data_IF_226443141650
#
_entry.id   IF_226443141650
#
_cell.length_a   1.000
_cell.length_b   1.000
_cell.length_c   1.000
_cell.angle_alpha   90.00
_cell.angle_beta   90.00
_cell.angle_gamma   90.00
#
_symmetry.space_group_name_H-M   'P 1'
#
loop_
_entity.id
_entity.type
_entity.pdbx_description
1 polymer ?
#
# COMPACT_ATOMS: atom_id res chain seq x y z
N UNK A 1 2.87 -41.56 2.13
CA UNK A 1 3.89 -41.49 1.05
C UNK A 1 5.33 -40.13 1.42
N UNK A 2 6.30 -40.31 1.99
CA UNK A 2 7.09 -39.53 2.07
C UNK A 2 8.05 -39.03 0.87
N UNK A 3 8.18 -37.68 0.97
CA UNK A 3 8.94 -36.68 0.29
C UNK A 3 10.57 -36.52 0.82
N UNK A 4 11.69 -36.72 0.43
CA UNK A 4 12.82 -36.45 1.25
C UNK A 4 13.15 -35.30 0.69
N UNK A 5 13.34 -34.16 1.98
CA UNK A 5 14.38 -33.09 1.75
C UNK A 5 15.62 -32.95 1.17
N UNK A 6 16.26 -32.48 0.60
CA UNK A 6 17.92 -32.51 -0.09
C UNK A 6 18.09 -31.42 0.50
N UNK A 7 19.31 -31.38 1.41
CA UNK A 7 20.39 -30.62 1.81
C UNK A 7 20.79 -29.63 1.12
N UNK A 8 21.08 -28.26 1.39
CA UNK A 8 22.23 -27.40 -0.02
C UNK A 8 23.28 -27.13 1.48
N UNK A 9 24.37 -27.57 0.50
CA UNK A 9 25.76 -27.18 1.20
C UNK A 9 26.51 -26.22 1.21
N UNK A 10 26.65 -25.90 2.47
CA UNK A 10 27.35 -24.36 2.82
C UNK A 10 28.62 -24.15 1.94
N UNK A 11 28.75 -23.10 0.68
CA UNK A 11 30.15 -22.83 0.23
C UNK A 11 31.03 -21.77 0.83
N UNK A 12 32.12 -21.92 1.68
CA UNK A 12 32.84 -21.05 2.03
C UNK A 12 33.54 -20.27 1.38
N UNK A 13 33.40 -19.38 0.89
CA UNK A 13 34.29 -18.14 -0.11
C UNK A 13 35.09 -17.77 0.66
N UNK A 14 36.86 -17.60 0.35
CA UNK A 14 37.60 -17.24 1.57
C UNK A 14 37.39 -15.65 1.22
N UNK A 15 38.00 -15.19 2.16
CA UNK A 15 37.90 -13.32 2.63
C UNK A 15 39.34 -13.12 1.31
N UNK A 16 39.28 -12.28 0.48
CA UNK A 16 40.53 -11.82 0.04
C UNK A 16 40.98 -10.45 0.22
N UNK A 17 42.50 -10.50 0.49
CA UNK A 17 42.98 -9.09 1.36
C UNK A 17 42.56 -8.25 -0.05
N UNK A 18 42.04 -6.64 0.68
CA UNK A 18 42.39 -5.66 -0.12
C UNK A 18 43.85 -5.13 0.12
N UNK A 19 44.48 -4.48 -0.93
CA UNK A 19 45.86 -3.75 -1.31
C UNK A 19 45.36 -2.04 -0.47
N UNK A 20 46.33 -1.63 0.04
CA UNK A 20 46.80 -0.32 0.40
C UNK A 20 46.60 0.85 -0.31
N UNK A 21 46.08 1.41 -0.45
CA UNK A 21 45.89 2.86 -1.12
C UNK A 21 46.95 3.55 -0.87
N UNK A 22 48.34 4.21 -1.91
CA UNK A 22 49.25 5.09 -1.90
C UNK A 22 48.55 6.36 -1.59
N UNK A 23 49.06 7.14 -0.31
CA UNK A 23 49.18 8.80 -0.42
C UNK A 23 49.25 9.92 -1.56
N UNK A 24 48.08 10.13 -2.56
CA UNK A 24 49.27 11.26 -3.64
C UNK A 24 48.73 12.42 -3.30
N UNK A 25 49.78 13.28 -3.17
CA UNK A 25 49.63 14.37 -2.76
C UNK A 25 49.55 15.62 -4.20
N UNK A 26 48.35 16.34 -3.19
CA UNK A 26 48.16 17.29 -4.38
C UNK A 26 48.86 18.41 -4.66
N UNK A 27 48.87 19.28 -5.90
CA UNK A 27 49.45 20.29 -6.22
C UNK A 27 48.33 21.59 -5.76
N UNK A 28 49.07 22.58 -5.06
CA UNK A 28 48.26 23.87 -4.75
C UNK A 28 47.77 24.37 -5.84
N UNK A 29 46.69 25.18 -6.78
CA UNK A 29 46.23 25.99 -7.79
C UNK A 29 46.01 27.16 -7.18
N UNK A 30 45.98 28.58 -7.25
CA UNK A 30 45.36 29.55 -7.26
C UNK A 30 44.08 29.89 -7.64
N UNK A 31 43.39 30.46 -6.89
CA UNK A 31 42.04 30.89 -7.68
C UNK A 31 42.66 32.43 -7.67
N UNK A 32 41.68 32.43 -9.23
CA UNK A 32 41.36 34.05 -9.57
C UNK A 32 39.61 34.46 -10.39
N UNK A 33 39.17 34.94 -9.66
CA UNK A 33 38.08 36.06 -10.36
C UNK A 33 36.78 35.13 -10.60
N UNK A 34 35.63 35.62 -9.61
CA UNK A 34 34.12 35.61 -9.85
C UNK A 34 33.92 36.35 -10.97
N UNK A 35 33.20 35.85 -12.30
CA UNK A 35 31.98 36.52 -11.81
C UNK A 35 31.04 35.50 -12.27
N UNK A 36 29.28 35.60 -12.20
CA UNK A 36 28.39 35.50 -12.92
C UNK A 36 27.78 33.85 -12.57
N UNK A 37 26.99 33.79 -11.52
CA UNK A 37 25.95 33.18 -11.27
C UNK A 37 24.91 33.23 -11.95
N UNK A 38 25.03 32.28 -13.47
CA UNK A 38 24.07 32.18 -14.12
C UNK A 38 23.01 30.97 -13.38
N UNK A 39 22.37 31.76 -12.83
CA UNK A 39 20.72 30.70 -12.80
C UNK A 39 20.42 30.36 -13.95
N UNK A 40 20.23 29.02 -14.30
CA UNK A 40 19.67 28.34 -15.52
C UNK A 40 18.01 28.48 -15.13
N UNK A 41 17.90 29.06 -15.65
CA UNK A 41 16.59 29.39 -15.36
C UNK A 41 15.77 28.36 -15.87
N UNK A 42 14.63 27.66 -15.33
CA UNK A 42 13.81 26.42 -16.00
C UNK A 42 13.12 27.79 -16.85
N UNK A 43 13.67 27.29 -18.67
CA UNK A 43 12.95 27.96 -19.69
C UNK A 43 11.67 26.79 -19.62
N UNK A 44 10.42 27.26 -19.19
CA UNK A 44 9.39 26.87 -19.47
C UNK A 44 9.14 26.59 -21.07
N UNK A 45 9.12 25.49 -21.82
CA UNK A 45 9.11 25.27 -23.65
C UNK A 45 7.54 26.46 -23.60
N UNK A 46 7.66 27.04 -23.90
CA UNK A 46 6.66 28.11 -24.38
C UNK A 46 5.41 27.73 -24.93
N UNK A 47 4.89 26.33 -24.50
CA UNK A 47 3.67 25.40 -25.39
C UNK A 47 2.86 25.67 -23.81
N UNK A 48 1.85 26.42 -23.61
CA UNK A 48 0.92 26.46 -22.54
C UNK A 48 0.01 25.86 -22.58
N UNK A 49 0.39 24.24 -22.54
CA UNK A 49 -0.45 23.17 -22.15
C UNK A 49 -1.53 23.68 -21.24
N UNK A 50 -2.77 23.57 -21.45
CA UNK A 50 -3.50 23.69 -20.20
C UNK A 50 -4.23 22.54 -19.28
N UNK A 51 -3.72 22.83 -17.88
CA UNK A 51 -3.25 21.74 -17.29
C UNK A 51 -5.18 20.62 -17.19
N UNK A 52 -4.83 19.89 -16.86
CA UNK A 52 -6.05 18.75 -17.14
C UNK A 52 -6.56 18.57 -15.46
N UNK A 53 -7.70 18.76 -15.27
CA UNK A 53 -8.17 18.69 -14.14
C UNK A 53 -8.84 16.64 -13.85
N UNK A 54 -7.59 16.32 -13.09
CA UNK A 54 -7.99 15.08 -13.14
C UNK A 54 -9.08 15.11 -11.19
N UNK A 55 -10.38 14.94 -11.87
CA UNK A 55 -11.61 14.63 -10.83
C UNK A 55 -11.54 13.62 -9.99
N UNK A 56 -10.82 13.08 -9.16
CA UNK A 56 -11.31 12.16 -7.78
C UNK A 56 -12.32 11.42 -7.67
N UNK A 57 -13.46 12.44 -7.51
CA UNK A 57 -14.91 12.29 -7.45
C UNK A 57 -15.44 11.82 -8.85
N UNK A 58 -15.34 12.14 -9.70
CA UNK A 58 -15.35 11.30 -10.77
C UNK A 58 -15.28 9.61 -11.13
N UNK A 59 -13.69 9.62 -11.10
CA UNK A 59 -12.77 8.18 -10.84
C UNK A 59 -13.66 6.88 -9.45
N UNK A 60 -13.66 8.04 -8.84
CA UNK A 60 -14.54 7.38 -7.45
C UNK A 60 -16.14 6.59 -7.73
N UNK A 61 -16.89 7.53 -8.44
CA UNK A 61 -17.96 6.91 -8.77
C UNK A 61 -18.16 5.95 -9.94
N UNK A 62 -16.95 6.49 -10.73
CA UNK A 62 -16.94 5.02 -11.94
C UNK A 62 -16.23 4.11 -11.19
N UNK A 63 -15.46 3.80 -10.32
CA UNK A 63 -15.17 2.10 -9.40
C UNK A 63 -15.88 1.78 -9.31
N UNK A 64 -17.05 3.02 -8.16
CA UNK A 64 -18.32 2.30 -6.93
C UNK A 64 -19.61 1.48 -7.92
N UNK A 65 -19.71 1.78 -9.61
CA UNK A 65 -21.09 1.23 -10.48
C UNK A 65 -19.53 0.28 -10.88
N UNK A 66 -18.40 0.29 -10.97
CA UNK A 66 -18.17 -0.84 -11.56
C UNK A 66 -18.04 -1.87 -10.41
N UNK A 67 -17.58 -1.67 -8.96
CA UNK A 67 -17.95 -2.64 -8.09
C UNK A 67 -19.14 -3.39 -7.39
N UNK A 68 -20.26 -2.44 -7.62
CA UNK A 68 -21.07 -2.22 -7.59
C UNK A 68 -22.28 -3.51 -8.43
N UNK A 69 -21.99 -3.42 -9.61
CA UNK A 69 -22.35 -4.74 -10.73
C UNK A 69 -21.29 -5.93 -10.34
N UNK A 70 -20.23 -5.83 -9.82
CA UNK A 70 -19.54 -7.01 -9.51
C UNK A 70 -20.63 -7.83 -8.17
N UNK A 71 -20.80 -6.91 -7.10
CA UNK A 71 -21.51 -7.20 -6.14
C UNK A 71 -22.45 -8.08 -6.38
N UNK A 72 -23.70 -7.28 -7.52
CA UNK A 72 -24.50 -7.63 -7.39
C UNK A 72 -24.87 -8.70 -8.63
N UNK A 73 -23.58 -8.85 -9.56
CA UNK A 73 -23.35 -10.40 -9.90
C UNK A 73 -23.10 -11.82 -9.53
N UNK A 74 -22.17 -11.36 -8.13
CA UNK A 74 -22.05 -12.08 -7.43
C UNK A 74 -22.99 -12.67 -6.46
N UNK A 75 -24.08 -11.78 -5.79
CA UNK A 75 -25.16 -11.96 -5.21
C UNK A 75 -25.86 -12.90 -6.21
N UNK A 76 -26.12 -12.71 -7.73
CA UNK A 76 -27.29 -13.53 -8.59
C UNK A 76 -26.71 -14.78 -8.76
N UNK A 77 -25.26 -15.22 -8.38
CA UNK A 77 -25.11 -16.34 -8.35
C UNK A 77 -25.17 -17.14 -7.34
N UNK A 78 -25.63 -16.84 -6.29
CA UNK A 78 -26.42 -17.39 -5.35
C UNK A 78 -25.44 -17.13 -4.22
N UNK A 79 -24.46 -16.28 -4.10
CA UNK A 79 -23.47 -16.52 -3.09
C UNK A 79 -23.64 -15.36 -2.49
N UNK A 80 -23.08 -15.39 -0.80
CA UNK A 80 -23.79 -14.66 0.26
C UNK A 80 -22.88 -12.84 -0.38
N UNK A 81 -23.79 -11.88 0.50
CA UNK A 81 -23.39 -10.53 -0.04
C UNK A 81 -21.84 -10.34 0.91
N UNK A 82 -21.18 -9.77 0.33
CA UNK A 82 -20.21 -9.57 1.29
C UNK A 82 -20.06 -8.49 2.28
N UNK A 83 -18.99 -8.71 3.40
CA UNK A 83 -19.43 -8.20 4.66
C UNK A 83 -17.76 -7.95 5.43
N UNK A 84 -18.09 -6.79 5.75
CA UNK A 84 -16.85 -5.97 5.89
C UNK A 84 -16.83 -5.66 7.34
N UNK A 85 -15.95 -6.20 8.49
CA UNK A 85 -16.10 -5.83 9.92
C UNK A 85 -14.93 -4.69 9.81
N UNK A 86 -15.46 -3.73 10.67
CA UNK A 86 -14.75 -2.33 10.78
C UNK A 86 -13.93 -2.31 12.37
N UNK A 87 -12.93 -2.36 13.01
CA UNK A 87 -12.73 -2.19 14.01
C UNK A 87 -11.95 -0.26 14.20
N UNK A 88 -12.68 0.29 15.12
CA UNK A 88 -12.54 1.44 15.65
C UNK A 88 -11.91 1.39 17.09
N UNK A 89 -11.31 2.23 17.54
CA UNK A 89 -10.21 2.33 19.01
C UNK A 89 -10.31 3.48 19.06
N UNK A 90 -11.32 3.83 20.55
CA UNK A 90 -11.07 5.58 21.08
C UNK A 90 -11.99 6.42 20.05
N UNK A 91 -11.59 7.62 20.39
CA UNK A 91 -12.61 8.92 20.09
C UNK A 91 -12.05 9.58 19.39
N UNK A 92 -11.18 9.55 18.48
CA UNK A 92 -10.33 10.64 17.32
C UNK A 92 -11.60 10.78 16.27
N UNK A 93 -11.71 12.27 16.06
CA UNK A 93 -12.44 12.38 14.94
C UNK A 93 -12.12 12.50 13.11
N UNK A 94 -11.31 12.62 13.21
CA UNK A 94 -10.83 11.90 12.30
C UNK A 94 -10.77 10.67 11.72
N UNK A 95 -10.64 9.56 12.65
CA UNK A 95 -10.62 8.47 12.42
C UNK A 95 -12.17 8.06 12.26
N UNK A 96 -13.09 8.74 13.41
CA UNK A 96 -14.67 8.37 13.18
C UNK A 96 -15.21 8.97 11.42
N UNK A 97 -14.58 10.16 11.42
CA UNK A 97 -15.03 10.58 9.97
C UNK A 97 -14.13 9.87 8.53
N UNK A 98 -13.21 9.08 8.92
CA UNK A 98 -12.71 8.22 7.83
C UNK A 98 -13.46 7.06 7.72
N UNK A 99 -13.84 6.49 9.05
CA UNK A 99 -14.61 4.55 9.21
C UNK A 99 -16.01 5.19 8.45
N UNK A 100 -16.44 6.40 8.62
CA UNK A 100 -17.60 7.03 7.99
C UNK A 100 -18.16 7.06 6.89
N UNK A 101 -16.91 7.41 6.49
CA UNK A 101 -16.86 7.63 4.44
C UNK A 101 -16.68 6.02 4.29
N UNK A 102 -15.96 5.09 4.77
CA UNK A 102 -16.18 4.27 4.07
C UNK A 102 -16.94 2.92 4.36
N UNK A 103 -17.65 2.71 5.52
CA UNK A 103 -19.16 2.86 5.83
C UNK A 103 -19.94 3.15 4.33
N UNK A 104 -19.80 4.46 4.45
CA UNK A 104 -20.70 4.74 3.42
C UNK A 104 -20.54 4.18 1.55
N UNK A 105 -19.42 4.35 1.59
CA UNK A 105 -18.78 3.39 0.16
C UNK A 105 -18.83 2.15 0.43
N UNK A 106 -18.92 1.28 1.32
CA UNK A 106 -19.49 0.33 1.45
C UNK A 106 -21.00 -0.34 0.54
N UNK A 107 -21.61 0.83 1.42
CA UNK A 107 -23.15 0.38 1.50
C UNK A 107 -23.74 0.84 -0.24
N UNK A 108 -23.04 2.03 -0.72
CA UNK A 108 -23.26 2.23 -1.67
C UNK A 108 -22.89 1.09 -2.92
N UNK A 109 -21.86 0.05 -2.66
CA UNK A 109 -21.62 -0.55 -3.54
C UNK A 109 -22.51 -1.95 -3.01
N UNK A 110 -23.24 -2.28 -2.03
CA UNK A 110 -23.81 -3.31 -1.62
C UNK A 110 -22.84 -4.15 -1.00
N UNK A 111 -21.94 -4.10 -0.41
CA UNK A 111 -21.35 -4.41 0.57
C UNK A 111 -22.14 -3.94 1.73
N UNK A 112 -22.06 -5.35 3.17
CA UNK A 112 -22.99 -5.12 4.38
C UNK A 112 -21.42 -4.38 4.97
N UNK A 113 -21.61 -3.95 6.13
CA UNK A 113 -20.78 -3.60 7.23
C UNK A 113 -20.87 -3.56 8.76
N UNK A 114 -20.24 -4.09 9.07
CA UNK A 114 -20.71 -3.29 10.76
C UNK A 114 -19.27 -2.85 11.58
N UNK A 115 -19.66 -2.25 12.45
CA UNK A 115 -18.75 -1.48 12.91
C UNK A 115 -18.81 -1.79 14.78
N UNK A 116 -17.20 -2.55 15.16
CA UNK A 116 -17.10 -2.69 16.76
C UNK A 116 -16.17 -1.58 16.92
N UNK A 117 -17.35 -0.61 17.79
CA UNK A 117 -16.45 0.10 18.41
C UNK A 117 -15.50 -0.05 20.05
N UNK A 118 -14.36 -0.16 20.49
CA UNK A 118 -13.81 -0.19 21.72
C UNK A 118 -13.24 0.75 21.87
N UNK A 119 -13.24 1.17 23.58
CA UNK A 119 -12.69 2.60 24.50
C UNK A 119 -10.93 2.84 24.09
N UNK A 120 -10.56 3.41 24.28
CA UNK A 120 -8.98 3.76 24.19
C UNK A 120 -8.15 3.31 25.27
N UNK A 121 -8.81 2.72 25.97
CA UNK A 121 -7.95 1.91 27.24
C UNK A 121 -7.66 0.20 26.71
N UNK A 122 -8.69 -0.12 25.33
CA UNK A 122 -9.02 -1.20 25.19
C UNK A 122 -7.46 -2.20 25.39
N UNK A 123 -7.48 -3.42 25.63
CA UNK A 123 -5.94 -4.46 26.25
C UNK A 123 -5.63 -4.83 24.05
N UNK A 124 -4.57 -4.70 23.70
CA UNK A 124 -3.68 -5.35 22.72
C UNK A 124 -4.68 -6.87 22.68
N UNK A 125 -4.53 -7.37 23.79
CA UNK A 125 -5.14 -9.34 23.93
C UNK A 125 -6.59 -9.27 23.37
N UNK A 126 -7.29 -8.23 23.98
CA UNK A 126 -8.57 -7.91 23.89
C UNK A 126 -8.96 -7.57 21.86
N UNK A 127 -8.11 -6.93 21.44
CA UNK A 127 -8.17 -6.58 20.08
C UNK A 127 -7.90 -7.66 19.53
N UNK A 128 -6.80 -8.60 19.39
CA UNK A 128 -6.53 -9.62 19.01
C UNK A 128 -7.39 -11.07 18.92
N UNK A 129 -8.10 -11.33 19.89
CA UNK A 129 -8.79 -11.92 20.05
C UNK A 129 -10.59 -11.29 19.68
N UNK A 130 -10.84 -10.29 19.12
CA UNK A 130 -11.94 -10.13 18.30
C UNK A 130 -11.49 -10.08 16.95
N UNK A 131 -9.96 -10.05 16.34
CA UNK A 131 -9.57 -10.16 14.79
C UNK A 131 -9.56 -11.83 14.98
N UNK A 132 -9.14 -12.55 16.07
CA UNK A 132 -9.19 -14.05 16.03
C UNK A 132 -10.78 -14.73 15.99
N UNK A 133 -11.62 -14.23 16.22
CA UNK A 133 -13.66 -14.19 16.04
C UNK A 133 -13.77 -14.13 14.65
N UNK A 134 -13.43 -13.01 14.32
CA UNK A 134 -13.53 -12.18 12.85
C UNK A 134 -13.15 -13.13 12.03
N UNK A 135 -11.73 -13.28 12.17
CA UNK A 135 -11.04 -14.77 10.94
C UNK A 135 -11.68 -16.06 10.96
N UNK A 136 -12.53 -16.28 12.07
CA UNK A 136 -12.95 -17.59 12.25
C UNK A 136 -14.42 -17.14 11.44
N UNK A 137 -14.98 -16.44 11.50
CA UNK A 137 -16.26 -16.06 10.98
C UNK A 137 -16.54 -16.38 9.53
N UNK A 138 -16.94 -17.34 8.58
CA UNK A 138 -17.29 -17.14 7.28
C UNK A 138 -18.22 -16.41 6.77
N UNK A 139 -18.85 -15.90 7.84
CA UNK A 139 -19.75 -14.58 6.80
C UNK A 139 -18.82 -13.13 7.08
N UNK A 140 -17.94 -13.04 7.46
CA UNK A 140 -16.92 -12.03 7.11
C UNK A 140 -16.17 -12.58 6.52
N UNK A 141 -15.94 -10.96 5.17
CA UNK A 141 -15.02 -11.37 4.02
C UNK A 141 -14.06 -10.09 3.67
N UNK A 142 -13.83 -9.57 4.83
CA UNK A 142 -13.08 -8.62 4.69
C UNK A 142 -13.05 -7.93 6.60
N UNK A 143 -11.83 -7.56 6.92
CA UNK A 143 -11.71 -6.87 7.93
C UNK A 143 -10.62 -5.43 8.33
N UNK A 144 -11.22 -4.37 8.72
CA UNK A 144 -10.29 -3.20 8.60
C UNK A 144 -10.09 -2.57 10.42
N UNK A 145 -8.85 -2.61 10.53
CA UNK A 145 -8.70 -1.54 11.90
C UNK A 145 -8.30 -0.52 11.38
N UNK A 146 -9.16 0.56 11.74
CA UNK A 146 -8.93 1.74 11.30
C UNK A 146 -7.28 2.35 12.54
N UNK A 147 -6.67 2.83 11.72
CA UNK A 147 -5.45 3.40 12.11
C UNK A 147 -5.43 5.16 12.28
N UNK A 148 -4.56 5.48 13.32
CA UNK A 148 -3.76 5.13 14.48
C UNK A 148 -4.13 4.15 15.84
N UNK A 149 -3.72 3.39 16.23
CA UNK A 149 -4.11 2.95 17.57
C UNK A 149 -3.33 3.78 18.53
N UNK A 150 -4.03 3.21 19.84
CA UNK A 150 -3.71 3.98 21.07
C UNK A 150 -2.21 3.73 21.07
N UNK A 151 -0.94 4.56 21.76
CA UNK A 151 0.50 4.23 21.60
C UNK A 151 0.74 2.69 22.55
N UNK A 152 -0.06 2.44 23.77
CA UNK A 152 -0.20 0.84 24.41
C UNK A 152 -0.23 -0.02 23.53
N UNK A 153 -0.99 -0.26 21.97
CA UNK A 153 -0.99 -1.25 21.05
C UNK A 153 0.31 -1.00 20.03
N UNK A 154 0.19 -1.88 19.88
CA UNK A 154 1.27 -2.49 18.46
C UNK A 154 0.63 -2.96 17.00
N UNK A 155 0.47 -1.30 16.48
CA UNK A 155 -0.30 -1.86 15.45
C UNK A 155 0.13 -2.58 14.57
N UNK A 156 1.38 -3.23 14.39
CA UNK A 156 1.76 -4.22 13.59
C UNK A 156 1.38 -5.42 13.83
N UNK A 157 1.62 -5.87 15.37
CA UNK A 157 0.93 -7.07 15.64
C UNK A 157 -0.55 -7.17 15.60
N UNK A 158 -1.67 -6.05 15.54
CA UNK A 158 -2.87 -6.30 15.28
C UNK A 158 -3.16 -6.14 14.14
N UNK A 159 -2.17 -5.96 13.14
CA UNK A 159 -2.29 -5.71 11.58
C UNK A 159 -2.12 -7.36 11.04
N UNK A 160 -1.20 -8.20 12.00
CA UNK A 160 -0.86 -8.69 11.57
C UNK A 160 -1.48 -10.39 11.98
N UNK A 161 -2.44 -9.98 13.11
CA UNK A 161 -3.15 -10.53 13.36
C UNK A 161 -4.58 -11.29 12.66
N UNK A 162 -4.87 -10.04 11.77
CA UNK A 162 -5.56 -10.33 10.50
C UNK A 162 -5.77 -11.38 9.35
N UNK A 163 -5.88 -12.07 9.19
CA UNK A 163 -5.78 -13.30 8.28
C UNK A 163 -5.50 -12.77 7.08
N UNK A 164 -4.56 -12.74 5.99
CA UNK A 164 -3.78 -12.27 4.97
C UNK A 164 -4.93 -12.06 3.90
N UNK A 165 -5.67 -13.23 3.50
CA UNK A 165 -6.96 -13.26 2.75
C UNK A 165 -8.14 -12.23 3.02
N UNK A 166 -8.39 -11.53 4.37
CA UNK A 166 -9.04 -10.59 5.27
C UNK A 166 -8.53 -9.35 4.96
N UNK A 167 -7.74 -9.03 5.23
CA UNK A 167 -6.68 -7.91 5.14
C UNK A 167 -7.21 -6.78 3.90
N UNK A 168 -8.12 -6.08 4.55
CA UNK A 168 -8.45 -5.25 3.11
C UNK A 168 -7.97 -4.48 2.98
N UNK A 169 -7.20 -4.08 3.91
CA UNK A 169 -6.03 -2.44 4.19
C UNK A 169 -4.69 -2.90 3.15
N UNK A 170 -4.56 -4.39 3.27
CA UNK A 170 -3.20 -4.86 2.63
C UNK A 170 -2.06 -4.62 3.80
N UNK A 171 -1.98 -4.58 4.86
CA UNK A 171 -1.20 -3.83 5.93
C UNK A 171 -0.11 -5.21 6.62
N UNK A 172 -0.99 -6.34 6.10
CA UNK A 172 -0.56 -7.64 6.98
C UNK A 172 1.05 -7.82 5.87
N UNK A 173 1.88 -8.41 6.80
CA UNK A 173 3.00 -8.66 6.35
C UNK A 173 3.59 -9.80 5.00
N UNK A 174 2.47 -10.83 4.96
CA UNK A 174 2.36 -11.36 3.77
C UNK A 174 1.79 -10.62 2.62
N UNK A 175 0.77 -9.73 3.05
CA UNK A 175 0.12 -8.77 1.72
C UNK A 175 1.09 -8.22 1.00
N UNK A 176 2.27 -7.46 1.86
CA UNK A 176 3.03 -6.43 1.90
C UNK A 176 4.70 -7.15 1.07
N UNK A 177 4.67 -8.35 1.99
CA UNK A 177 5.74 -9.36 0.82
C UNK A 177 5.63 -9.53 -0.64
N UNK A 178 4.22 -10.17 -0.71
CA UNK A 178 3.71 -10.28 -1.96
C UNK A 178 3.54 -9.64 -2.94
N UNK A 179 3.15 -8.10 -2.58
CA UNK A 179 3.45 -6.70 -2.97
C UNK A 179 4.64 -6.81 -3.74
N UNK A 180 5.71 -7.01 -2.84
CA UNK A 180 7.18 -6.36 -2.93
C UNK A 180 8.09 -7.37 -3.96
N UNK A 181 7.29 -8.51 -4.20
CA UNK A 181 7.37 -9.93 -5.47
C UNK A 181 6.63 -10.08 -6.46
N UNK A 182 5.95 -8.85 -6.66
CA UNK A 182 5.05 -9.19 -7.85
C UNK A 182 3.96 -10.04 -7.68
N UNK A 183 3.08 -10.24 -6.68
CA UNK A 183 2.70 -11.73 -6.49
C UNK A 183 1.30 -11.26 -6.03
N UNK A 184 0.17 -12.15 -6.06
CA UNK A 184 -1.08 -11.37 -6.05
C UNK A 184 -1.35 -11.48 -4.31
N UNK A 185 -1.96 -10.39 -4.30
CA UNK A 185 -2.13 -9.81 -2.86
C UNK A 185 -2.96 -8.58 -2.48
N UNK A 186 -3.75 -8.55 -1.67
CA UNK A 186 -4.59 -7.18 -1.11
C UNK A 186 -3.43 -5.99 -1.38
N UNK A 187 -3.59 -5.04 -1.87
CA UNK A 187 -2.75 -3.89 -1.87
C UNK A 187 -3.15 -2.66 -0.75
N UNK A 188 -2.79 -1.94 -0.05
CA UNK A 188 -2.26 -0.83 0.33
C UNK A 188 -3.32 0.15 -0.31
N UNK A 189 -4.97 0.36 0.18
CA UNK A 189 -5.79 1.18 -0.51
C UNK A 189 -5.87 2.67 -1.16
N UNK A 190 -4.54 3.16 -0.45
CA UNK A 190 -4.34 4.08 -0.88
C UNK A 190 -3.01 4.32 -2.27
N UNK A 191 -2.41 2.87 -1.86
CA UNK A 191 -1.19 2.98 -3.51
C UNK A 191 -2.27 2.61 -4.56
N UNK A 192 -3.27 1.68 -4.32
CA UNK A 192 -4.25 1.02 -5.25
C UNK A 192 -5.26 2.19 -5.94
N UNK A 193 -5.29 3.48 -4.83
CA UNK A 193 -5.96 4.43 -5.83
C UNK A 193 -4.86 4.98 -6.55
N UNK A 194 -3.69 5.58 -6.48
CA UNK A 194 -2.78 6.20 -6.59
C UNK A 194 -2.68 5.68 -8.37
N UNK A 195 -2.69 4.09 -8.06
CA UNK A 195 -2.62 3.19 -9.61
C UNK A 195 -3.38 3.73 -10.32
N UNK A 196 -4.99 3.17 -9.86
CA UNK A 196 -6.03 3.70 -10.49
C UNK A 196 -5.59 4.73 -11.22
N UNK A 197 -5.78 5.95 -10.79
CA UNK A 197 -5.37 7.29 -11.05
C UNK A 197 -4.45 7.49 -12.69
N UNK A 198 -3.41 6.59 -11.84
CA UNK A 198 -2.16 6.60 -13.24
C UNK A 198 -2.41 5.91 -14.55
N UNK A 199 -3.26 4.46 -14.51
CA UNK A 199 -4.21 3.87 -15.49
C UNK A 199 -5.10 4.34 -16.16
N UNK A 200 -6.04 5.00 -15.11
CA UNK A 200 -7.33 5.32 -15.61
C UNK A 200 -6.79 6.72 -16.59
N UNK A 201 -6.07 8.08 -16.14
CA UNK A 201 -5.77 8.82 -17.09
C UNK A 201 -4.67 8.40 -18.11
N UNK A 202 -4.14 7.36 -18.60
CA UNK A 202 -3.57 6.94 -19.82
C UNK A 202 -2.16 7.16 -19.21
N UNK A 203 -1.37 7.50 -18.13
CA UNK A 203 0.21 7.42 -17.80
C UNK A 203 0.94 6.67 -18.15
N UNK A 204 1.26 7.08 -19.02
CA UNK A 204 2.63 5.25 -19.90
C UNK A 204 3.90 5.99 -18.54
N UNK A 205 3.59 4.67 -17.66
CA UNK A 205 5.11 4.24 -16.59
C UNK A 205 6.02 3.13 -17.01
N UNK A 206 5.75 2.32 -17.90
CA UNK A 206 6.33 1.35 -18.21
C UNK A 206 7.93 2.06 -18.79
N UNK A 207 9.27 1.56 -18.68
CA UNK A 207 10.67 1.78 -19.25
C UNK A 207 10.81 3.91 -18.59
N UNK A 208 9.65 4.11 -17.80
CA UNK A 208 9.78 5.65 -17.80
C UNK A 208 10.60 5.42 -15.81
N UNK A 209 11.53 6.61 -15.39
CA UNK A 209 12.17 6.87 -14.48
C UNK A 209 10.92 7.75 -13.44
N UNK A 210 10.86 7.34 -12.24
CA UNK A 210 9.95 7.80 -11.39
C UNK A 210 10.26 7.96 -10.33
N UNK A 211 9.75 8.96 -9.01
CA UNK A 211 10.46 9.95 -8.16
C UNK A 211 8.84 9.66 -7.27
N UNK A 212 9.21 8.82 -6.44
CA UNK A 212 7.87 8.88 -4.84
C UNK A 212 8.38 9.87 -3.51
N UNK A 213 8.15 10.91 -3.69
CA UNK A 213 8.39 12.08 -2.59
C UNK A 213 7.57 11.35 -1.58
N UNK A 214 7.98 10.69 -0.97
CA UNK A 214 7.43 9.98 0.47
C UNK A 214 8.12 8.61 1.21
N UNK A 215 7.74 8.09 2.11
CA UNK A 215 8.61 7.24 2.96
C UNK A 215 7.63 6.11 3.49
N UNK A 216 6.51 7.07 3.57
CA UNK A 216 5.54 5.99 4.58
C UNK A 216 5.36 4.61 4.12
N UNK A 217 5.69 3.35 5.20
CA UNK A 217 5.23 1.74 5.02
C UNK A 217 3.85 1.54 4.04
N UNK A 218 2.76 2.39 4.94
CA UNK A 218 1.42 1.94 4.50
C UNK A 218 0.97 3.16 3.14
N UNK A 219 1.87 4.02 2.51
CA UNK A 219 1.47 4.77 1.08
C UNK A 219 2.73 5.19 -0.21
N UNK A 220 3.82 5.97 0.49
CA UNK A 220 4.79 5.90 -0.36
C UNK A 220 5.49 4.93 -0.58
N UNK A 221 5.71 3.81 -0.16
CA UNK A 221 6.33 2.24 -0.57
C UNK A 221 5.80 1.76 -0.95
N UNK A 222 4.56 1.13 -0.64
CA UNK A 222 3.69 0.29 -1.78
C UNK A 222 3.18 1.14 -3.24
N UNK A 223 3.51 2.57 -3.60
CA UNK A 223 3.03 3.12 -4.38
C UNK A 223 4.64 2.70 -5.57
N UNK A 224 5.92 2.85 -4.68
CA UNK A 224 7.07 2.40 -4.93
C UNK A 224 6.91 0.93 -5.72
N UNK A 225 6.63 -0.08 -5.18
CA UNK A 225 6.39 -1.06 -5.46
C UNK A 225 5.60 -1.43 -6.45
N UNK A 226 4.43 -0.91 -6.40
CA UNK A 226 3.72 -0.63 -7.87
C UNK A 226 4.10 -0.45 -9.28
N UNK A 227 5.04 0.64 -8.60
CA UNK A 227 5.52 1.23 -10.22
C UNK A 227 7.58 0.90 -9.96
N UNK A 228 7.68 -0.01 -9.97
CA UNK A 228 8.71 -0.81 -9.49
C UNK A 228 8.62 -2.27 -9.86
N UNK A 229 7.52 -2.56 -10.72
CA UNK A 229 7.59 -4.33 -11.39
C UNK A 229 8.36 -4.17 -12.18
N UNK A 230 8.58 -4.92 -12.84
CA UNK A 230 9.55 -5.20 -14.17
C UNK A 230 8.26 -5.72 -15.56
N UNK A 231 7.02 -5.37 -15.37
CA UNK A 231 6.44 -5.61 -16.84
C UNK A 231 5.94 -6.50 -17.43
N UNK A 232 6.90 -7.81 -17.13
CA UNK A 232 6.11 -9.28 -17.58
C UNK A 232 5.20 -9.83 -17.40
N UNK A 233 4.68 -9.38 -15.69
CA UNK A 233 3.65 -10.06 -15.13
C UNK A 233 2.18 -8.78 -15.00
N UNK A 234 1.10 -9.74 -14.17
CA UNK A 234 0.20 -8.83 -13.83
C UNK A 234 0.65 -8.46 -12.92
N UNK A 235 0.21 -7.28 -12.43
CA UNK A 235 0.49 -6.60 -11.15
C UNK A 235 -0.67 -7.11 -10.29
N UNK A 236 -0.47 -7.31 -8.64
CA UNK A 236 -0.94 -7.83 -7.72
C UNK A 236 -2.14 -6.82 -7.96
N UNK A 237 -3.37 -7.79 -7.39
CA UNK A 237 -4.61 -7.63 -7.31
C UNK A 237 -5.04 -6.53 -8.83
N UNK A 238 -4.59 -6.64 -10.19
CA UNK A 238 -5.32 -6.37 -10.76
C UNK A 238 -6.86 -7.02 -11.18
#
# INVERSE_FOLDING_TARGET
MTVPVRGFSLLRGRLGRAPALGRSTAPSVRAPGEPGSAFRGFRSSGVRHEAIIISGTEIAKHIQKEIQRDVESWVSLGNRRPHLSIILVGDNPASHTYVRNKIRAASAVGICSELILKPKDVSQEELLDITDQLNMDPRVSGILVQLPLPDHVDERTICNGIAPEKDVDGFHIINIGRLCLDQHSLIPATASAVWEIIKRTGIQTFGKNVVVAGRSKNVGMPIAMLLHTDGEHERPGA
#
